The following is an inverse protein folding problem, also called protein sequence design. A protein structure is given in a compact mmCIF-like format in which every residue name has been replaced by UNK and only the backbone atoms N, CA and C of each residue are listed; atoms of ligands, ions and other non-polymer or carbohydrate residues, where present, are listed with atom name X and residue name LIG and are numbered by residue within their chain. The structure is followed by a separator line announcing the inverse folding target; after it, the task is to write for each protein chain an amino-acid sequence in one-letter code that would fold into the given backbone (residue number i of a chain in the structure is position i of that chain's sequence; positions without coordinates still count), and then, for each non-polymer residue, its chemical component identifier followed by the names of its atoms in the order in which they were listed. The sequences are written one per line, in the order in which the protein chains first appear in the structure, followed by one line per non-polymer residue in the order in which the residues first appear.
data_IF_777095799504
#
_entry.id   IF_777095799504
#
_cell.length_a   1.000
_cell.length_b   1.000
_cell.length_c   1.000
_cell.angle_alpha   90.00
_cell.angle_beta   90.00
_cell.angle_gamma   90.00
#
_symmetry.space_group_name_H-M   'P 1'
#
loop_
_entity.id
_entity.type
_entity.pdbx_description
1 polymer ?
#
# COMPACT_ATOMS: atom_id res chain seq x y z
N UNK A 1 36.53 -62.48 17.25
CA UNK A 1 36.70 -61.10 18.02
C UNK A 1 35.46 -60.59 17.57
N UNK A 2 34.66 -60.76 18.61
CA UNK A 2 34.28 -59.62 19.94
C UNK A 2 34.27 -58.50 20.22
N UNK A 3 33.24 -57.63 20.28
CA UNK A 3 31.86 -57.83 20.92
C UNK A 3 30.63 -56.72 20.64
N UNK A 4 29.42 -57.87 20.65
CA UNK A 4 28.32 -57.43 20.96
C UNK A 4 27.84 -56.69 22.20
N UNK A 5 27.14 -55.50 22.40
CA UNK A 5 26.58 -54.98 23.43
C UNK A 5 25.11 -55.32 23.47
N UNK A 6 24.73 -55.79 24.32
CA UNK A 6 23.27 -56.30 24.97
C UNK A 6 22.90 -55.49 25.96
N UNK A 7 21.50 -55.40 25.39
CA UNK A 7 20.31 -55.37 26.98
C UNK A 7 20.87 -54.91 28.41
N UNK A 8 20.04 -53.55 29.04
CA UNK A 8 19.54 -53.87 29.78
C UNK A 8 17.81 -53.13 30.52
N UNK A 9 17.02 -53.76 30.60
CA UNK A 9 15.65 -52.77 31.42
C UNK A 9 15.46 -52.74 32.37
N UNK A 10 15.64 -51.72 33.05
CA UNK A 10 15.16 -51.28 34.31
C UNK A 10 14.37 -50.35 34.96
N UNK A 11 12.76 -51.64 35.16
CA UNK A 11 11.81 -51.11 35.91
C UNK A 11 12.08 -50.72 37.61
N UNK A 12 11.67 -49.38 38.01
CA UNK A 12 11.58 -49.17 39.19
C UNK A 12 11.50 -47.96 39.73
N UNK A 13 10.27 -47.21 40.60
CA UNK A 13 9.88 -46.73 41.65
C UNK A 13 9.04 -45.52 41.08
N UNK A 14 7.74 -45.43 41.35
CA UNK A 14 7.30 -44.14 41.67
C UNK A 14 7.74 -43.38 43.14
N UNK A 15 7.83 -41.80 42.49
CA UNK A 15 7.92 -40.78 43.52
C UNK A 15 6.32 -40.01 43.35
N UNK A 16 5.77 -40.36 44.31
CA UNK A 16 4.15 -39.26 44.17
C UNK A 16 4.80 -37.98 45.52
N UNK A 17 5.50 -36.92 44.72
CA UNK A 17 5.62 -35.59 45.20
C UNK A 17 4.47 -35.00 45.59
N UNK A 18 3.52 -34.59 46.77
CA UNK A 18 2.92 -33.36 46.94
C UNK A 18 3.49 -32.30 46.75
N UNK A 19 2.82 -31.23 45.60
CA UNK A 19 3.18 -30.07 45.53
C UNK A 19 1.86 -29.62 46.00
N UNK A 20 2.26 -29.43 47.83
CA UNK A 20 1.41 -28.50 48.22
C UNK A 20 2.56 -27.36 49.24
N UNK A 21 1.97 -25.91 48.42
CA UNK A 21 3.03 -24.81 49.10
C UNK A 21 4.08 -24.48 48.81
N UNK A 22 3.86 -23.54 47.38
CA UNK A 22 4.45 -22.55 47.26
C UNK A 22 4.37 -21.89 46.50
N UNK A 23 2.94 -20.58 47.14
CA UNK A 23 2.95 -19.15 46.24
C UNK A 23 4.13 -18.79 45.98
N UNK A 24 4.55 -18.79 44.83
CA UNK A 24 5.53 -18.29 43.87
C UNK A 24 4.82 -16.43 43.91
N UNK A 25 5.46 -15.77 45.26
CA UNK A 25 4.79 -13.73 44.91
C UNK A 25 5.73 -13.91 43.19
N UNK A 26 4.88 -13.88 42.68
CA UNK A 26 5.15 -13.07 40.97
C UNK A 26 5.33 -11.78 41.39
N UNK A 27 6.86 -11.21 41.35
CA UNK A 27 6.90 -9.90 41.53
C UNK A 27 6.27 -9.11 41.32
N UNK A 28 5.01 -8.60 41.95
CA UNK A 28 3.87 -7.30 41.45
C UNK A 28 5.05 -6.63 40.80
N UNK A 29 4.76 -6.41 38.99
CA UNK A 29 5.47 -5.51 38.32
C UNK A 29 4.69 -4.33 38.79
N UNK A 30 6.27 -3.06 39.00
CA UNK A 30 5.71 -1.63 39.78
C UNK A 30 4.82 -1.09 38.71
N UNK A 31 3.68 -0.83 39.18
CA UNK A 31 2.38 -0.25 38.62
C UNK A 31 2.94 1.00 38.14
N UNK A 32 3.46 1.52 36.96
CA UNK A 32 4.20 2.62 36.38
C UNK A 32 2.99 3.62 35.89
N UNK A 33 2.60 4.73 36.69
CA UNK A 33 1.74 5.62 36.42
C UNK A 33 1.82 6.42 35.35
N UNK A 34 3.06 6.90 35.00
CA UNK A 34 3.53 7.39 33.91
C UNK A 34 3.67 7.17 32.63
N UNK A 35 2.90 6.05 32.38
CA UNK A 35 2.66 5.84 30.72
C UNK A 35 1.40 6.40 30.15
N UNK A 36 1.56 5.53 28.92
CA UNK A 36 -0.10 5.96 27.87
C UNK A 36 -0.75 5.10 28.44
N UNK A 37 -1.95 6.26 29.46
CA UNK A 37 -3.09 4.82 29.48
C UNK A 37 -4.61 4.41 28.83
N UNK A 38 -4.19 4.95 27.58
CA UNK A 38 -4.88 4.54 26.33
C UNK A 38 -4.36 4.99 24.94
N UNK A 39 -4.08 3.80 24.06
CA UNK A 39 -4.17 3.58 22.95
C UNK A 39 -4.89 3.14 22.09
N UNK A 40 -5.04 3.07 20.64
CA UNK A 40 -5.40 2.91 19.44
C UNK A 40 -4.35 2.95 18.15
N UNK A 41 -3.71 1.94 17.93
CA UNK A 41 -3.04 1.74 16.62
C UNK A 41 -3.14 0.94 15.54
N UNK A 42 -3.08 1.84 14.26
CA UNK A 42 -3.40 1.19 13.40
C UNK A 42 -2.38 1.00 12.30
N UNK A 43 -1.76 0.10 11.93
CA UNK A 43 -1.27 -0.32 10.84
C UNK A 43 -1.46 -0.63 9.45
N UNK A 44 -0.82 -0.06 8.22
CA UNK A 44 -2.03 -0.43 7.00
C UNK A 44 -0.79 -0.47 5.98
N UNK A 45 -0.73 -1.43 5.06
CA UNK A 45 0.47 -1.12 4.18
C UNK A 45 -0.83 -1.95 2.35
N UNK A 46 -0.42 -1.29 1.56
CA UNK A 46 -1.31 -2.10 0.77
C UNK A 46 0.32 -2.01 -0.98
N UNK A 47 0.28 -2.90 -1.54
CA UNK A 47 1.79 -3.14 -2.49
C UNK A 47 0.84 -2.19 -3.61
N UNK A 48 0.06 -2.38 -4.39
CA UNK A 48 -0.02 -2.24 -5.54
C UNK A 48 -1.81 -1.91 -5.18
N UNK A 49 -2.40 -0.84 -5.81
CA UNK A 49 -3.82 -0.67 -6.58
C UNK A 49 -4.11 -0.50 -7.52
N UNK A 50 -5.15 -0.86 -8.31
CA UNK A 50 -5.34 -0.43 -9.88
C UNK A 50 -6.47 -0.03 -9.96
N UNK A 51 -7.52 0.42 -10.85
CA UNK A 51 -8.09 0.67 -11.55
C UNK A 51 -8.78 0.58 -12.71
N UNK A 52 -9.56 -0.05 -13.11
CA UNK A 52 -9.58 -0.71 -14.57
C UNK A 52 -11.15 -0.15 -15.15
N UNK A 53 -11.37 0.76 -15.70
CA UNK A 53 -12.80 1.18 -16.46
C UNK A 53 -12.71 0.93 -17.93
N UNK A 54 -13.74 0.46 -18.70
CA UNK A 54 -14.60 0.50 -20.03
C UNK A 54 -15.90 0.51 -19.98
N UNK A 55 -15.99 1.26 -20.80
CA UNK A 55 -17.28 1.56 -21.49
C UNK A 55 -18.00 0.59 -21.96
N UNK A 56 -17.68 -0.36 -22.59
CA UNK A 56 -18.53 -1.59 -23.02
C UNK A 56 -18.88 -2.77 -21.89
N UNK A 57 -18.89 -2.37 -20.59
CA UNK A 57 -18.82 -2.83 -19.36
C UNK A 57 -20.30 -2.12 -19.12
N UNK A 58 -21.17 -2.84 -19.35
CA UNK A 58 -22.81 -2.33 -18.73
C UNK A 58 -22.46 -1.86 -17.26
N UNK A 59 -23.16 -0.74 -16.86
CA UNK A 59 -23.29 -0.14 -16.07
C UNK A 59 -21.97 0.75 -15.50
N UNK A 60 -20.92 0.77 -16.38
CA UNK A 60 -20.04 1.53 -16.61
C UNK A 60 -18.96 0.89 -14.99
N UNK A 61 -19.14 -0.33 -14.54
CA UNK A 61 -17.97 -0.90 -13.71
C UNK A 61 -17.14 -0.45 -13.76
N UNK A 62 -16.32 -0.03 -12.39
CA UNK A 62 -14.92 0.47 -12.24
C UNK A 62 -14.07 -1.26 -12.10
N UNK A 63 -13.49 -1.51 -12.33
CA UNK A 63 -12.97 -3.02 -11.63
C UNK A 63 -11.38 -2.64 -10.86
N UNK A 64 -11.55 -2.74 -9.33
CA UNK A 64 -10.82 -2.44 -8.62
C UNK A 64 -9.95 -3.73 -7.58
N UNK A 65 -8.42 -3.49 -8.28
CA UNK A 65 -7.74 -4.80 -7.28
C UNK A 65 -6.81 -4.16 -6.80
N UNK A 66 -6.80 -4.52 -5.35
CA UNK A 66 -5.35 -4.12 -4.45
C UNK A 66 -4.73 -5.58 -4.05
N UNK A 67 -3.15 -5.59 -3.56
CA UNK A 67 -2.73 -6.79 -3.49
C UNK A 67 -0.94 -6.53 -3.48
N UNK A 68 -0.08 -7.36 -3.03
CA UNK A 68 -0.48 -7.85 -1.32
C UNK A 68 -0.91 -6.37 -0.39
N UNK A 69 -1.69 -6.81 0.61
CA UNK A 69 -2.43 -5.87 1.23
C UNK A 69 -2.32 -6.86 2.77
N UNK A 70 -1.78 -6.01 4.26
CA UNK A 70 -1.40 -6.14 5.23
C UNK A 70 -2.29 -5.08 6.20
N UNK A 71 -2.35 -5.49 7.00
CA UNK A 71 -3.78 -4.49 8.27
C UNK A 71 -3.24 -5.29 9.76
N UNK A 72 -3.23 -4.31 10.76
CA UNK A 72 -2.09 -4.63 12.01
C UNK A 72 -2.98 -3.53 12.97
N UNK A 73 -4.12 -3.76 13.70
CA UNK A 73 -4.69 -3.14 14.89
C UNK A 73 -4.32 -3.39 16.33
N UNK A 74 -3.65 -2.61 17.37
CA UNK A 74 -4.04 -2.68 18.51
C UNK A 74 -4.19 -1.48 19.30
N UNK A 75 -4.77 -2.05 20.28
CA UNK A 75 -5.36 -1.10 21.60
C UNK A 75 -4.90 -1.66 23.14
N UNK A 76 -4.87 -0.69 24.01
CA UNK A 76 -4.82 -1.35 25.14
C UNK A 76 -6.05 -1.82 25.56
N UNK A 77 -6.41 -1.97 25.54
CA UNK A 77 -7.81 -2.73 25.88
C UNK A 77 -7.78 -4.07 25.91
N UNK A 78 -6.79 -4.76 25.49
CA UNK A 78 -6.31 -6.30 24.36
C UNK A 78 -7.34 -6.52 23.20
N UNK A 79 -7.78 -5.49 22.12
CA UNK A 79 -7.99 -5.80 21.36
C UNK A 79 -6.70 -5.54 20.44
N UNK A 80 -6.55 -6.89 19.79
CA UNK A 80 -5.48 -6.97 18.54
C UNK A 80 -6.23 -7.97 17.46
N UNK A 81 -6.12 -7.33 16.17
CA UNK A 81 -6.74 -7.96 14.95
C UNK A 81 -5.56 -7.58 13.82
N UNK A 82 -4.67 -8.82 13.52
CA UNK A 82 -4.26 -8.79 12.55
C UNK A 82 -4.85 -9.56 11.42
N UNK A 83 -4.92 -8.98 9.62
CA UNK A 83 -5.31 -9.38 8.89
C UNK A 83 -4.35 -9.24 7.63
N UNK A 84 -3.87 -10.19 6.64
CA UNK A 84 -2.89 -10.24 5.37
C UNK A 84 -3.43 -10.84 4.14
N UNK A 85 -3.49 -10.54 3.03
CA UNK A 85 -4.62 -10.84 2.50
C UNK A 85 -3.46 -10.87 0.74
N UNK A 86 -4.22 -11.57 0.09
CA UNK A 86 -3.74 -11.84 -1.38
C UNK A 86 -3.66 -12.59 -2.77
N UNK A 87 -4.47 -11.65 -3.43
CA UNK A 87 -4.98 -10.52 -3.58
C UNK A 87 -6.13 -9.49 -3.44
N UNK A 88 -6.87 -8.64 -2.79
CA UNK A 88 -8.36 -8.51 -2.40
C UNK A 88 -9.05 -8.08 -3.75
N UNK A 89 -9.46 -8.38 -4.12
CA UNK A 89 -10.92 -7.87 -5.51
C UNK A 89 -11.95 -7.24 -4.57
N UNK A 90 -11.87 -6.60 -3.50
CA UNK A 90 -12.63 -5.38 -3.32
C UNK A 90 -14.26 -6.95 -3.03
N UNK A 91 -15.18 -6.26 -2.82
CA UNK A 91 -16.65 -7.12 -1.82
C UNK A 91 -17.28 -7.44 -3.62
N UNK A 92 -16.95 -6.99 -4.72
CA UNK A 92 -17.71 -7.07 -6.04
C UNK A 92 -17.31 -8.79 -6.40
N UNK A 93 -15.83 -9.17 -6.08
CA UNK A 93 -15.72 -10.28 -6.58
C UNK A 93 -15.53 -11.59 -5.72
N UNK A 94 -15.70 -11.50 -4.60
CA UNK A 94 -16.33 -13.05 -4.09
C UNK A 94 -17.07 -14.31 -4.60
N UNK A 95 -18.32 -14.01 -5.32
CA UNK A 95 -18.28 -15.04 -6.20
C UNK A 95 -18.18 -15.43 -7.17
N UNK A 96 -17.19 -15.14 -7.82
CA UNK A 96 -16.40 -15.92 -9.23
C UNK A 96 -15.55 -17.25 -8.88
N UNK A 97 -14.47 -17.54 -7.98
CA UNK A 97 -13.33 -18.27 -7.98
C UNK A 97 -14.27 -20.03 -7.90
N UNK A 98 -15.94 -19.86 -7.29
CA UNK A 98 -16.49 -21.03 -7.40
C UNK A 98 -16.76 -21.46 -8.92
N UNK A 99 -17.36 -20.30 -9.27
CA UNK A 99 -17.89 -20.47 -10.91
C UNK A 99 -16.35 -20.50 -12.24
N UNK A 100 -15.19 -20.24 -11.87
CA UNK A 100 -13.77 -20.19 -12.44
C UNK A 100 -13.54 -21.61 -12.12
N UNK A 101 -13.60 -22.23 -11.05
CA UNK A 101 -13.07 -23.59 -10.50
C UNK A 101 -14.24 -24.90 -11.13
N UNK A 102 -15.44 -24.29 -11.83
CA UNK A 102 -16.55 -25.39 -11.98
C UNK A 102 -15.66 -25.06 -13.64
N UNK A 103 -15.30 -24.40 -14.01
CA UNK A 103 -15.31 -24.22 -15.50
C UNK A 103 -13.85 -24.68 -16.29
N UNK A 104 -12.98 -24.76 -15.74
CA UNK A 104 -11.52 -24.62 -16.07
C UNK A 104 -10.93 -25.72 -15.58
N UNK A 105 -11.61 -26.77 -14.26
CA UNK A 105 -11.19 -27.55 -13.69
C UNK A 105 -9.89 -27.54 -13.20
N UNK A 106 -9.28 -26.05 -12.79
CA UNK A 106 -8.08 -25.97 -12.33
C UNK A 106 -8.19 -25.62 -10.58
N UNK A 107 -7.78 -26.52 -9.83
CA UNK A 107 -7.56 -26.05 -8.44
C UNK A 107 -7.09 -24.80 -8.39
N UNK A 108 -8.13 -24.33 -7.84
CA UNK A 108 -8.40 -22.69 -7.31
C UNK A 108 -8.24 -22.90 -6.01
N UNK A 109 -7.25 -22.32 -5.79
CA UNK A 109 -7.26 -22.01 -3.89
C UNK A 109 -9.00 -21.27 -3.18
N UNK A 110 -9.38 -21.92 -2.55
CA UNK A 110 -11.14 -21.47 -1.97
C UNK A 110 -10.28 -19.61 -1.32
N UNK A 111 -11.50 -18.89 -2.28
CA UNK A 111 -11.23 -18.17 -1.66
C UNK A 111 -11.80 -17.42 -0.88
N UNK A 112 -11.72 -16.52 0.19
CA UNK A 112 -10.35 -15.59 -0.21
C UNK A 112 -9.52 -15.80 0.42
N UNK A 113 -8.07 -15.73 0.05
CA UNK A 113 -6.93 -15.73 0.50
C UNK A 113 -6.45 -14.55 1.16
N UNK A 114 -6.77 -15.30 2.78
CA UNK A 114 -6.94 -14.22 3.36
C UNK A 114 -5.99 -15.36 5.19
N UNK A 115 -5.14 -14.95 5.39
CA UNK A 115 -4.92 -15.21 7.15
C UNK A 115 -5.06 -13.64 8.16
N UNK A 116 -5.93 -14.02 8.82
CA UNK A 116 -6.56 -13.22 10.31
C UNK A 116 -6.24 -14.06 11.34
N UNK A 117 -6.27 -13.04 12.36
CA UNK A 117 -5.73 -13.36 13.34
C UNK A 117 -6.41 -12.06 14.62
N UNK A 118 -7.08 -13.11 15.59
CA UNK A 118 -7.49 -11.52 16.81
C UNK A 118 -6.71 -12.33 18.27
N UNK A 119 -7.16 -11.29 19.10
CA UNK A 119 -6.09 -11.67 20.04
C UNK A 119 -6.34 -13.03 21.46
N UNK A 120 -5.41 -13.58 21.37
CA UNK A 120 -5.69 -14.83 22.39
C UNK A 120 -5.80 -15.92 21.21
N UNK A 121 -5.93 -15.83 19.71
CA UNK A 121 -5.63 -16.74 18.81
C UNK A 121 -4.29 -17.14 18.33
N UNK A 122 -4.34 -18.59 18.05
CA UNK A 122 -2.54 -18.83 17.87
C UNK A 122 -2.49 -18.01 16.43
N UNK A 123 -1.12 -17.80 15.99
CA UNK A 123 -0.63 -17.54 14.71
C UNK A 123 -1.14 -17.90 13.47
N UNK A 124 -1.75 -17.38 12.32
CA UNK A 124 -2.12 -18.26 11.29
C UNK A 124 -0.67 -17.95 9.94
N UNK A 125 -0.56 -18.97 9.14
CA UNK A 125 0.41 -19.11 8.41
C UNK A 125 -0.37 -19.67 6.91
N UNK A 126 -0.26 -19.03 5.98
CA UNK A 126 -0.95 -19.59 4.71
C UNK A 126 -0.04 -19.31 3.85
N UNK A 127 0.45 -20.85 3.27
CA UNK A 127 1.88 -20.70 2.08
C UNK A 127 1.86 -21.50 0.90
N UNK A 128 1.15 -21.06 0.27
CA UNK A 128 0.99 -21.49 -1.35
C UNK A 128 2.72 -20.92 -1.96
N UNK A 129 2.89 -21.82 -3.23
CA UNK A 129 3.88 -22.02 -3.94
C UNK A 129 3.87 -20.21 -4.50
N UNK A 130 4.56 -19.41 -4.29
CA UNK A 130 4.50 -18.18 -4.41
C UNK A 130 4.05 -17.01 -3.61
N UNK A 131 3.03 -17.47 -2.78
CA UNK A 131 2.22 -16.48 -1.90
C UNK A 131 2.56 -17.00 -0.45
N UNK A 132 2.81 -16.08 0.35
CA UNK A 132 3.06 -16.50 1.91
C UNK A 132 1.82 -15.40 2.84
N UNK A 133 1.21 -15.86 3.47
CA UNK A 133 0.43 -14.86 4.48
C UNK A 133 0.80 -15.03 5.55
N UNK A 134 1.00 -14.43 6.50
CA UNK A 134 1.28 -14.49 8.29
C UNK A 134 -0.10 -13.41 9.24
N UNK A 135 -0.62 -13.85 10.12
CA UNK A 135 -0.72 -12.73 11.00
C UNK A 135 -1.01 -13.35 12.35
N UNK A 136 -0.57 -12.72 13.06
CA UNK A 136 -0.32 -12.85 14.83
C UNK A 136 -0.72 -11.67 15.67
N UNK A 137 -1.07 -12.08 16.73
CA UNK A 137 -1.84 -10.50 17.58
C UNK A 137 -1.71 -11.90 18.89
N UNK A 138 -0.92 -10.48 19.68
CA UNK A 138 -0.67 -11.00 20.92
C UNK A 138 -0.79 -9.54 21.79
N UNK A 139 -0.30 -9.72 23.28
CA UNK A 139 -0.44 -8.38 23.64
C UNK A 139 0.04 -7.14 23.83
N UNK A 140 1.64 -7.49 23.69
CA UNK A 140 2.26 -6.74 22.76
C UNK A 140 2.84 -6.28 21.67
N UNK A 141 2.55 -7.06 20.67
CA UNK A 141 2.67 -7.29 18.88
C UNK A 141 1.40 -7.55 18.29
N UNK A 142 0.75 -6.61 17.29
CA UNK A 142 0.09 -7.27 16.22
C UNK A 142 0.77 -7.27 14.98
N UNK A 143 1.20 -8.51 13.95
CA UNK A 143 1.72 -8.22 12.84
C UNK A 143 0.72 -9.08 11.90
N UNK A 144 1.11 -8.39 10.44
CA UNK A 144 0.73 -8.65 9.54
C UNK A 144 1.31 -8.85 8.28
N UNK A 145 1.56 -10.05 7.48
CA UNK A 145 2.84 -9.99 6.45
C UNK A 145 2.11 -10.82 5.29
N UNK A 146 2.32 -10.11 4.00
CA UNK A 146 1.48 -10.58 2.72
C UNK A 146 2.45 -10.53 1.90
N UNK A 147 2.66 -11.48 0.93
CA UNK A 147 3.62 -11.52 0.11
C UNK A 147 3.45 -12.45 -1.47
N UNK A 148 3.28 -12.14 -2.49
CA UNK A 148 3.17 -12.81 -3.82
C UNK A 148 4.20 -12.86 -4.83
N UNK A 149 4.70 -13.75 -5.50
CA UNK A 149 5.80 -13.98 -6.23
C UNK A 149 7.15 -14.38 -5.95
N UNK A 150 8.43 -14.04 -6.34
CA UNK A 150 9.83 -14.33 -5.87
C UNK A 150 10.25 -13.42 -5.32
N UNK A 151 11.79 -13.69 -4.62
CA UNK A 151 12.67 -12.23 -4.28
C UNK A 151 13.03 -11.55 -5.65
N UNK A 152 12.58 -11.82 -7.06
CA UNK A 152 12.86 -11.22 -8.26
C UNK A 152 12.10 -10.51 -8.55
N UNK A 153 10.97 -10.88 -8.33
CA UNK A 153 9.61 -10.51 -8.97
C UNK A 153 8.19 -10.00 -7.96
N UNK A 154 8.63 -10.18 -7.14
CA UNK A 154 7.34 -10.37 -6.34
C UNK A 154 7.13 -9.04 -5.56
N UNK A 155 6.04 -8.83 -4.65
CA UNK A 155 5.58 -8.15 -3.83
C UNK A 155 5.49 -8.44 -2.51
N UNK A 156 5.37 -7.66 -1.26
CA UNK A 156 5.46 -7.73 -0.08
C UNK A 156 4.55 -6.67 0.48
N UNK A 157 3.44 -6.35 1.52
CA UNK A 157 2.96 -5.95 2.41
C UNK A 157 3.43 -6.32 4.26
N UNK A 158 3.61 -5.41 4.31
CA UNK A 158 3.71 -5.71 6.10
C UNK A 158 2.99 -4.50 7.43
N UNK A 159 2.53 -4.85 7.65
CA UNK A 159 1.66 -3.93 8.77
C UNK A 159 1.98 -4.76 10.22
N UNK A 160 2.38 -3.56 11.25
CA UNK A 160 2.94 -4.30 12.39
C UNK A 160 2.57 -3.10 13.63
N UNK A 161 2.21 -3.08 14.75
CA UNK A 161 2.23 -2.27 15.75
C UNK A 161 2.97 -3.45 16.89
N UNK A 162 3.45 -2.20 17.85
CA UNK A 162 4.03 -2.93 18.70
C UNK A 162 4.18 -1.87 20.01
N UNK A 163 4.09 -2.61 21.36
CA UNK A 163 4.24 -1.47 22.04
C UNK A 163 5.52 -2.27 22.80
N UNK A 164 6.41 -0.81 23.38
CA UNK A 164 7.97 -0.78 23.80
C UNK A 164 7.87 -0.76 25.26
N UNK A 165 8.92 -1.70 25.46
CA UNK A 165 9.39 -1.60 27.22
C UNK A 165 9.05 -0.25 28.28
N UNK A 166 8.63 1.06 27.34
CA UNK A 166 9.01 1.88 27.79
C UNK A 166 7.83 2.54 27.84
N UNK A 167 6.66 1.80 27.37
CA UNK A 167 5.20 2.00 27.52
C UNK A 167 4.83 3.38 26.49
N UNK A 168 5.47 2.72 25.38
CA UNK A 168 5.25 3.73 24.02
C UNK A 168 4.50 2.53 22.57
N UNK A 169 4.42 2.99 21.78
CA UNK A 169 3.93 2.59 21.26
C UNK A 169 4.02 2.42 19.53
N UNK A 170 4.52 1.51 18.77
CA UNK A 170 5.09 1.84 17.54
C UNK A 170 3.92 1.57 16.51
N UNK A 171 3.53 2.03 15.62
CA UNK A 171 2.95 1.84 14.76
C UNK A 171 3.59 2.24 13.36
N UNK A 172 4.17 0.38 12.34
CA UNK A 172 4.29 0.65 11.52
C UNK A 172 4.34 -0.19 10.04
N UNK A 173 4.05 0.41 9.08
CA UNK A 173 3.69 -0.10 7.48
C UNK A 173 4.82 -0.30 6.88
N UNK A 174 5.37 -1.18 6.06
CA UNK A 174 5.86 -1.19 4.61
C UNK A 174 5.27 -2.03 3.59
N UNK A 175 5.86 -1.38 2.31
CA UNK A 175 5.06 -2.23 1.30
C UNK A 175 6.29 -2.33 0.32
N UNK A 176 6.73 -3.26 -0.91
CA UNK A 176 8.11 -3.76 -1.14
C UNK A 176 7.37 -4.44 -2.68
N UNK A 177 7.83 -3.46 -3.64
CA UNK A 177 7.81 -4.50 -5.39
C UNK A 177 9.32 -4.66 -5.71
N UNK A 178 10.24 -5.65 -5.73
CA UNK A 178 11.48 -5.89 -6.39
C UNK A 178 11.12 -5.52 -8.06
N UNK A 179 10.00 -6.38 -8.81
CA UNK A 179 9.91 -6.11 -10.03
C UNK A 179 8.48 -5.94 -10.24
N UNK A 180 8.23 -5.19 -10.98
CA UNK A 180 6.35 -4.64 -11.61
C UNK A 180 6.61 -4.43 -12.76
N UNK A 181 6.15 -4.73 -13.81
CA UNK A 181 5.41 -4.96 -15.10
C UNK A 181 4.51 -4.49 -15.54
N UNK A 182 4.24 -3.07 -16.02
CA UNK A 182 2.85 -3.00 -16.61
C UNK A 182 3.14 -2.81 -18.28
N UNK A 183 2.31 -3.96 -18.41
CA UNK A 183 2.27 -4.54 -19.57
C UNK A 183 3.41 -4.33 -20.16
N UNK A 184 3.79 -4.02 -21.47
CA UNK A 184 5.13 -3.88 -22.13
C UNK A 184 5.70 -2.24 -21.73
N UNK A 185 4.84 -1.15 -21.62
CA UNK A 185 5.32 0.32 -21.41
C UNK A 185 6.04 0.46 -20.27
N UNK A 186 5.74 0.18 -19.07
CA UNK A 186 6.73 0.39 -17.67
C UNK A 186 6.78 -1.19 -16.98
N UNK A 187 8.57 -0.85 -16.65
CA UNK A 187 9.12 -1.33 -15.84
C UNK A 187 9.14 -0.50 -14.75
N UNK A 188 8.84 -1.26 -13.18
CA UNK A 188 9.72 -0.40 -11.91
C UNK A 188 9.77 -1.62 -11.64
N UNK A 189 10.96 -1.18 -10.86
CA UNK A 189 12.00 -1.96 -9.69
C UNK A 189 12.65 -1.02 -8.38
N UNK A 190 12.51 -2.13 -7.46
CA UNK A 190 13.19 -1.73 -6.37
C UNK A 190 11.78 -0.33 -5.37
N UNK A 191 10.37 -0.70 -5.47
CA UNK A 191 9.63 0.41 -5.01
C UNK A 191 9.78 -0.30 -3.74
N UNK A 192 9.75 0.97 -2.74
CA UNK A 192 9.41 0.63 -1.30
C UNK A 192 8.52 1.77 -0.84
N UNK A 193 7.30 1.79 0.03
CA UNK A 193 6.86 2.97 0.45
C UNK A 193 6.87 2.15 2.00
N UNK A 194 7.19 3.14 3.13
CA UNK A 194 6.79 2.95 4.36
C UNK A 194 6.48 4.00 4.83
N UNK A 195 5.13 3.92 6.35
CA UNK A 195 4.94 4.99 7.26
C UNK A 195 5.31 4.21 8.49
N UNK A 196 6.23 5.10 9.41
CA UNK A 196 6.11 5.05 10.91
C UNK A 196 5.11 6.11 11.66
N UNK A 197 4.66 5.88 13.00
CA UNK A 197 4.06 6.52 13.77
C UNK A 197 4.79 5.60 15.35
N UNK A 198 5.64 6.61 15.81
CA UNK A 198 5.93 6.45 17.09
C UNK A 198 5.03 7.19 18.29
N UNK A 199 4.81 6.73 19.48
CA UNK A 199 4.11 7.39 20.69
C UNK A 199 5.35 6.84 21.30
N UNK A 200 5.79 7.93 22.51
CA UNK A 200 6.27 7.85 23.78
C UNK A 200 5.68 7.73 24.77
N UNK A 201 5.95 7.30 25.71
CA UNK A 201 5.22 7.07 26.80
C UNK A 201 4.28 8.58 27.38
N UNK A 202 5.09 9.72 26.73
CA UNK A 202 3.92 10.94 27.42
C UNK A 202 3.14 11.24 26.58
N UNK A 203 3.03 10.27 25.04
CA UNK A 203 2.59 10.63 24.45
C UNK A 203 2.89 11.39 23.03
N UNK A 204 4.09 11.97 22.94
CA UNK A 204 4.68 12.59 21.81
C UNK A 204 4.74 11.71 20.52
N UNK A 205 4.02 12.33 19.37
CA UNK A 205 4.30 11.76 18.40
C UNK A 205 5.38 11.76 17.53
N UNK A 206 6.07 10.72 17.35
CA UNK A 206 7.11 10.89 15.72
C UNK A 206 6.49 10.62 14.58
N UNK A 207 6.66 10.89 13.96
CA UNK A 207 6.23 10.41 12.30
C UNK A 207 7.13 10.36 11.24
N UNK A 208 7.50 9.46 10.46
CA UNK A 208 8.02 9.26 9.05
C UNK A 208 7.49 8.81 7.94
N UNK A 209 7.66 8.87 6.71
CA UNK A 209 7.20 8.47 5.85
C UNK A 209 8.25 8.57 4.76
N UNK A 210 8.11 7.08 4.10
CA UNK A 210 9.08 7.40 2.40
C UNK A 210 8.44 6.68 1.46
N UNK A 211 8.37 7.36 -0.03
CA UNK A 211 8.28 6.27 -0.78
C UNK A 211 9.63 6.43 -1.85
N UNK A 212 10.12 5.64 -2.39
CA UNK A 212 11.47 5.23 -3.19
C UNK A 212 10.96 4.43 -3.95
N UNK A 213 11.64 4.63 -5.45
CA UNK A 213 11.73 3.67 -6.81
C UNK A 213 12.89 3.71 -6.92
N UNK A 214 14.03 2.35 -6.86
CA UNK A 214 15.50 2.57 -7.49
C UNK A 214 15.20 2.42 -8.88
N UNK A 215 14.27 2.23 -9.67
CA UNK A 215 13.89 2.26 -11.17
C UNK A 215 13.27 2.18 -11.68
N UNK A 216 12.50 3.23 -12.92
CA UNK A 216 11.54 3.56 -13.59
C UNK A 216 12.00 3.65 -15.08
N UNK A 217 11.62 2.49 -15.53
CA UNK A 217 11.98 2.37 -17.33
C UNK A 217 10.42 2.21 -18.17
N UNK A 218 11.04 2.61 -19.42
CA UNK A 218 9.69 3.20 -20.25
C UNK A 218 10.33 2.66 -21.47
N UNK A 219 10.00 2.06 -22.43
CA UNK A 219 10.99 1.72 -23.68
C UNK A 219 10.24 2.84 -24.16
N UNK A 220 10.90 3.88 -25.06
CA UNK A 220 10.75 4.65 -25.65
C UNK A 220 10.90 6.44 -24.94
N UNK A 221 11.16 6.35 -23.87
CA UNK A 221 11.00 7.92 -23.18
C UNK A 221 12.21 8.24 -23.63
N UNK A 222 11.85 9.63 -24.05
CA UNK A 222 13.00 10.33 -24.50
C UNK A 222 12.76 11.58 -23.58
N UNK A 223 13.75 11.93 -22.72
CA UNK A 223 14.06 13.05 -21.54
C UNK A 223 14.97 13.71 -22.18
N UNK A 224 14.70 15.22 -22.02
CA UNK A 224 15.76 16.74 -22.59
C UNK A 224 16.34 16.99 -20.99
N UNK A 225 17.20 16.61 -20.57
CA UNK A 225 18.16 16.90 -19.66
C UNK A 225 18.07 18.63 -19.49
N UNK A 226 17.60 18.95 -18.32
CA UNK A 226 17.67 20.42 -18.09
C UNK A 226 19.34 20.74 -18.47
N UNK A 227 20.04 21.96 -18.74
CA UNK A 227 21.02 22.56 -18.92
C UNK A 227 22.04 22.52 -17.62
N UNK A 228 20.83 22.95 -16.59
CA UNK A 228 21.23 23.51 -14.92
C UNK A 228 19.93 22.77 -14.00
N UNK A 229 20.93 22.87 -12.71
CA UNK A 229 20.11 21.92 -11.89
C UNK A 229 18.89 23.27 -11.35
N UNK A 230 17.76 22.32 -10.44
CA UNK A 230 16.99 23.17 -10.23
C UNK A 230 17.32 24.75 -9.16
N UNK A 231 18.71 24.95 -8.82
CA UNK A 231 19.12 25.78 -8.15
C UNK A 231 18.55 25.98 -6.65
N UNK A 232 17.88 24.66 -6.32
CA UNK A 232 17.16 24.83 -5.13
C UNK A 232 17.57 23.16 -4.15
N UNK A 233 17.92 23.14 -3.34
CA UNK A 233 17.94 21.63 -2.67
C UNK A 233 16.63 21.77 -1.52
N UNK A 234 15.59 21.06 -2.25
CA UNK A 234 14.44 20.31 -1.22
C UNK A 234 15.26 19.80 -0.09
N UNK A 235 14.50 20.24 1.08
CA UNK A 235 14.98 20.06 1.96
C UNK A 235 13.92 18.99 2.40
N UNK A 236 14.66 17.72 3.44
CA UNK A 236 13.54 16.55 2.83
C UNK A 236 12.28 16.87 3.71
N UNK A 237 11.64 16.30 3.89
CA UNK A 237 10.15 16.30 4.40
C UNK A 237 9.98 17.32 5.93
N UNK A 238 9.29 17.99 5.93
CA UNK A 238 8.77 18.99 7.50
C UNK A 238 8.83 18.12 8.05
N UNK A 239 9.88 18.77 9.24
CA UNK A 239 9.63 18.55 10.86
C UNK A 239 8.07 18.62 11.36
N UNK A 240 7.64 18.08 12.25
CA UNK A 240 6.74 18.01 12.39
C UNK A 240 6.74 19.55 13.68
N UNK A 241 5.83 20.30 13.34
CA UNK A 241 6.00 21.78 14.72
C UNK A 241 6.72 22.85 14.17
N UNK A 242 7.47 22.72 12.89
CA UNK A 242 8.60 23.56 12.34
C UNK A 242 8.09 24.20 11.58
N UNK A 243 8.17 25.33 11.23
CA UNK A 243 7.78 25.86 10.02
C UNK A 243 8.52 25.39 8.67
N UNK A 244 7.77 25.23 7.82
CA UNK A 244 8.39 24.77 6.42
C UNK A 244 9.87 25.83 5.97
N UNK A 245 10.96 24.91 6.27
CA UNK A 245 12.21 25.58 5.76
C UNK A 245 12.02 25.93 4.28
N UNK A 246 11.67 27.08 3.85
CA UNK A 246 11.88 27.21 2.19
C UNK A 246 13.02 26.96 1.57
N UNK A 247 12.65 26.08 0.55
CA UNK A 247 14.25 25.24 -0.37
C UNK A 247 15.92 26.44 0.08
N UNK A 248 16.46 25.81 0.05
CA UNK A 248 17.59 25.96 0.83
C UNK A 248 18.32 26.74 -1.48
N UNK A 249 18.42 28.21 -1.77
CA UNK A 249 18.89 28.34 -3.14
C UNK A 249 20.03 27.97 -2.90
N UNK A 250 20.51 27.23 -3.52
CA UNK A 250 21.82 26.36 -4.21
C UNK A 250 22.47 26.98 -5.68
N UNK A 251 23.53 27.72 -6.07
CA UNK A 251 23.79 28.33 -7.24
C UNK A 251 23.56 27.04 -8.66
N UNK A 252 22.19 27.29 -8.93
CA UNK A 252 23.11 26.67 -10.64
C UNK A 252 24.03 25.82 -10.90
N UNK A 253 24.26 24.62 -10.81
CA UNK A 253 25.17 23.90 -11.42
C UNK A 253 25.24 23.37 -13.01
N UNK A 254 25.74 23.24 -14.17
CA UNK A 254 25.78 22.67 -15.20
C UNK A 254 25.35 21.13 -14.60
N UNK A 255 24.28 20.69 -15.15
CA UNK A 255 23.94 18.92 -14.87
C UNK A 255 24.75 18.61 -16.67
N UNK A 256 25.22 17.24 -16.32
CA UNK A 256 26.57 16.55 -16.74
C UNK A 256 25.10 16.54 -18.29
N UNK A 257 25.57 16.35 -19.50
CA UNK A 257 24.27 16.36 -20.79
C UNK A 257 23.45 16.96 -20.69
N UNK A 258 23.32 18.00 -19.62
CA UNK A 258 22.50 19.69 -19.80
C UNK A 258 21.87 19.90 -20.93
N UNK A 259 20.93 19.87 -21.48
CA UNK A 259 20.37 20.14 -22.96
C UNK A 259 20.32 19.19 -23.73
N UNK A 260 20.93 17.50 -23.59
CA UNK A 260 20.82 16.73 -24.87
C UNK A 260 19.75 15.98 -24.02
N UNK A 261 19.14 15.37 -25.77
CA UNK A 261 17.77 13.90 -24.94
C UNK A 261 18.25 12.47 -24.52
N UNK A 262 18.09 12.19 -23.73
CA UNK A 262 18.25 10.47 -23.59
C UNK A 262 17.22 10.17 -23.56
N UNK A 263 17.84 8.83 -24.53
CA UNK A 263 16.63 7.87 -24.91
C UNK A 263 16.89 6.30 -23.66
N UNK A 264 15.60 6.23 -23.50
CA UNK A 264 14.76 5.00 -22.59
C UNK A 264 16.28 5.13 -21.53
N UNK A 265 15.84 6.35 -20.60
CA UNK A 265 16.58 6.61 -19.43
C UNK A 265 15.92 5.81 -18.06
N UNK A 266 16.96 5.38 -17.69
CA UNK A 266 17.03 4.63 -16.06
C UNK A 266 16.41 5.60 -15.08
N UNK A 267 15.48 5.89 -14.69
CA UNK A 267 14.80 6.92 -13.90
C UNK A 267 14.44 6.69 -12.46
N UNK A 268 15.18 7.00 -11.24
CA UNK A 268 14.53 6.53 -10.01
C UNK A 268 13.85 7.85 -9.36
N UNK A 269 13.17 7.83 -8.00
CA UNK A 269 11.59 8.20 -7.59
C UNK A 269 12.37 7.86 -6.09
N UNK A 270 12.39 9.36 -5.18
CA UNK A 270 12.32 9.13 -3.93
C UNK A 270 11.74 10.74 -3.34
N UNK A 271 10.48 10.07 -2.76
CA UNK A 271 10.11 11.35 -2.00
C UNK A 271 9.25 12.98 -3.10
N UNK A 272 8.95 12.38 -4.20
CA UNK A 272 8.47 13.14 -4.93
C UNK A 272 9.74 13.84 -5.90
N UNK A 273 11.05 13.79 -5.50
CA UNK A 273 12.04 13.41 -6.54
C UNK A 273 12.44 12.72 -7.39
N UNK A 274 12.85 13.22 -9.00
CA UNK A 274 13.05 12.04 -9.75
C UNK A 274 14.56 12.23 -9.59
N UNK A 275 15.25 11.42 -10.01
CA UNK A 275 16.21 11.00 -10.35
C UNK A 275 16.98 10.29 -11.48
N UNK A 276 17.92 10.51 -12.06
CA UNK A 276 18.64 9.63 -13.56
C UNK A 276 20.08 9.36 -12.78
N UNK A 277 19.93 8.50 -13.01
CA UNK A 277 21.60 7.45 -13.33
C UNK A 277 22.15 7.82 -14.18
N UNK A 278 23.27 8.57 -14.36
CA UNK A 278 24.28 8.75 -15.91
C UNK A 278 25.47 8.11 -15.25
N UNK A 279 25.97 7.33 -16.80
CA UNK A 279 27.27 6.91 -16.45
C UNK A 279 28.55 8.31 -16.87
N UNK A 280 29.31 8.18 -15.39
CA UNK A 280 30.74 8.56 -15.67
C UNK A 280 32.06 7.95 -15.70
N UNK A 281 32.98 8.07 -15.93
CA UNK A 281 34.35 7.41 -15.53
C UNK A 281 34.05 6.05 -15.07
N UNK A 282 32.82 5.13 -15.11
CA UNK A 282 33.32 4.16 -14.46
C UNK A 282 32.06 3.69 -13.51
N UNK A 283 31.50 4.83 -13.11
CA UNK A 283 30.65 4.75 -12.03
C UNK A 283 29.59 5.45 -12.52
N UNK A 284 28.42 4.81 -11.45
CA UNK A 284 26.91 5.31 -11.94
C UNK A 284 26.57 6.77 -10.95
N UNK A 285 26.59 7.63 -11.15
CA UNK A 285 26.50 8.71 -10.33
C UNK A 285 24.59 9.29 -10.54
N UNK A 286 23.73 9.76 -9.31
CA UNK A 286 22.48 10.10 -9.37
C UNK A 286 22.06 11.42 -9.28
N UNK A 287 21.89 12.07 -10.74
CA UNK A 287 20.95 13.70 -10.85
C UNK A 287 20.20 13.60 -10.16
N UNK A 288 19.82 14.70 -9.16
CA UNK A 288 18.10 14.93 -9.07
C UNK A 288 17.42 15.83 -10.58
N UNK A 289 16.37 15.51 -10.63
CA UNK A 289 15.98 15.98 -12.33
C UNK A 289 14.72 16.73 -11.61
N UNK A 290 14.36 18.21 -12.13
CA UNK A 290 12.86 19.12 -12.44
C UNK A 290 12.10 17.91 -12.95
N UNK A 291 10.51 17.84 -12.04
CA UNK A 291 9.56 16.35 -11.96
C UNK A 291 9.05 17.37 -13.40
N UNK A 292 9.02 18.31 -14.09
CA UNK A 292 8.37 19.46 -15.16
C UNK A 292 8.95 18.10 -16.67
N UNK A 293 10.25 17.81 -16.61
CA UNK A 293 10.43 17.74 -17.68
C UNK A 293 10.31 16.08 -17.86
N UNK A 294 10.13 15.11 -16.81
CA UNK A 294 9.84 13.77 -16.56
C UNK A 294 8.37 13.86 -16.92
N UNK A 295 7.37 14.52 -15.82
CA UNK A 295 6.11 13.93 -16.46
C UNK A 295 5.91 14.19 -17.86
N UNK A 296 6.42 15.23 -18.77
CA UNK A 296 5.95 15.60 -19.75
C UNK A 296 6.38 14.61 -21.15
N UNK A 297 7.88 14.00 -20.48
CA UNK A 297 8.37 13.01 -21.13
C UNK A 297 7.06 11.59 -21.27
N UNK A 298 6.96 11.07 -19.71
CA UNK A 298 5.67 10.26 -19.81
C UNK A 298 4.64 10.63 -20.20
N UNK A 299 4.06 11.72 -20.38
CA UNK A 299 2.75 11.99 -21.04
C UNK A 299 2.85 12.17 -22.55
N UNK A 300 3.96 12.22 -22.96
CA UNK A 300 4.59 12.00 -24.78
C UNK A 300 4.31 10.58 -24.96
N UNK A 301 4.87 9.82 -24.30
CA UNK A 301 4.16 8.25 -24.46
C UNK A 301 2.57 7.85 -23.91
N UNK A 302 1.56 8.74 -23.65
CA UNK A 302 0.41 8.63 -23.53
C UNK A 302 0.41 8.15 -21.90
N UNK A 303 1.48 8.29 -20.97
CA UNK A 303 1.32 7.62 -19.80
C UNK A 303 1.38 9.05 -18.68
N UNK A 304 0.09 8.83 -18.12
CA UNK A 304 -0.18 10.39 -16.94
C UNK A 304 0.23 9.82 -15.36
N UNK A 305 0.88 11.07 -15.20
CA UNK A 305 1.98 10.55 -13.60
C UNK A 305 1.17 11.28 -12.94
N UNK A 306 0.76 10.98 -11.66
CA UNK A 306 0.28 11.68 -10.38
C UNK A 306 1.32 11.32 -9.41
N UNK A 307 1.51 12.47 -8.29
CA UNK A 307 2.43 12.08 -7.15
C UNK A 307 1.71 13.38 -5.82
N UNK A 308 1.07 12.45 -4.63
CA UNK A 308 0.30 12.74 -3.43
C UNK A 308 2.09 12.53 -2.76
N UNK A 309 1.87 13.56 -2.12
CA UNK A 309 2.94 14.00 -0.62
C UNK A 309 2.65 13.57 0.31
N UNK A 310 3.64 12.53 1.11
CA UNK A 310 2.97 12.57 2.54
C UNK A 310 2.37 13.18 3.18
N UNK A 311 1.34 12.64 3.74
CA UNK A 311 0.43 13.64 4.52
C UNK A 311 -0.09 13.41 6.53
N UNK A 312 0.43 14.29 6.60
CA UNK A 312 0.70 14.26 8.53
C UNK A 312 -0.98 14.17 8.85
N UNK A 313 -1.60 13.25 9.22
CA UNK A 313 -2.42 13.42 10.09
C UNK A 313 -2.24 13.43 11.65
N UNK A 314 -3.41 13.89 12.46
CA UNK A 314 -3.44 14.13 13.92
C UNK A 314 -3.07 12.73 14.73
N UNK A 315 -2.92 11.29 14.73
CA UNK A 315 -2.93 10.57 14.98
C UNK A 315 -1.84 9.91 14.06
N UNK A 316 -1.11 10.33 13.29
CA UNK A 316 0.16 9.41 12.43
C UNK A 316 0.04 10.32 10.72
N UNK A 317 0.68 8.91 9.80
CA UNK A 317 1.13 9.02 8.71
C UNK A 317 0.47 8.82 7.54
N UNK A 318 0.47 9.11 6.67
CA UNK A 318 0.18 8.51 5.71
C UNK A 318 1.07 8.62 4.52
N UNK A 319 1.71 7.41 3.77
CA UNK A 319 3.06 7.57 3.15
C UNK A 319 2.51 8.19 1.49
N UNK A 320 3.57 8.63 1.12
CA UNK A 320 3.70 9.47 -0.30
C UNK A 320 2.81 8.21 -1.62
N UNK A 321 1.95 8.36 -2.29
CA UNK A 321 1.53 7.85 -3.70
C UNK A 321 1.92 8.62 -4.49
N UNK A 322 2.22 7.43 -5.35
CA UNK A 322 2.36 7.78 -6.99
C UNK A 322 1.96 6.56 -7.95
N UNK A 323 0.44 7.17 -8.59
CA UNK A 323 -0.23 6.64 -9.67
C UNK A 323 0.71 7.32 -10.93
N UNK A 324 0.05 6.20 -11.66
CA UNK A 324 0.42 6.32 -12.93
C UNK A 324 -1.07 5.67 -13.67
N UNK A 325 -1.39 6.56 -14.89
CA UNK A 325 -2.52 6.46 -15.74
C UNK A 325 -1.92 6.04 -17.08
N UNK A 326 -2.61 5.22 -17.90
CA UNK A 326 -2.34 4.55 -19.43
C UNK A 326 -3.76 4.08 -19.75
N UNK A 327 -3.86 3.89 -21.07
CA UNK A 327 -5.04 3.22 -21.41
C UNK A 327 -4.39 2.42 -22.54
N UNK A 328 -4.84 1.74 -22.65
CA UNK A 328 -4.70 0.19 -23.15
C UNK A 328 -5.60 0.03 -24.67
N UNK A 329 -5.23 -0.39 -25.95
CA UNK A 329 -5.84 0.37 -27.24
C UNK A 329 -6.86 -0.99 -27.03
N UNK A 330 -7.92 -0.25 -27.59
CA UNK A 330 -9.31 -1.18 -28.14
C UNK A 330 -8.53 -2.85 -28.41
N UNK A 331 -9.28 -4.12 -27.66
CA UNK A 331 -9.05 -5.30 -28.31
C UNK A 331 -9.59 -5.50 -29.60
N UNK A 332 -8.89 -6.74 -30.51
CA UNK A 332 -9.46 -7.00 -31.30
C UNK A 332 -11.13 -6.84 -31.38
N UNK A 333 -12.26 -6.70 -32.23
CA UNK A 333 -13.45 -6.94 -32.02
C UNK A 333 -13.99 -8.08 -31.56
N UNK A 334 -14.54 -7.72 -30.39
CA UNK A 334 -15.28 -9.25 -29.61
C UNK A 334 -16.59 -8.52 -28.71
N UNK A 335 -17.62 -9.16 -29.04
CA UNK A 335 -18.71 -9.47 -28.47
C UNK A 335 -18.70 -9.25 -26.70
N UNK A 336 -17.42 -9.00 -25.55
CA UNK A 336 -17.30 -8.52 -24.67
C UNK A 336 -16.68 -7.08 -24.10
N UNK A 337 -15.24 -7.04 -25.01
CA UNK A 337 -14.98 -5.79 -24.32
C UNK A 337 -14.50 -4.96 -25.97
N UNK A 338 -14.69 -4.03 -25.68
CA UNK A 338 -15.26 -2.84 -26.95
C UNK A 338 -14.59 -1.41 -26.57
N UNK A 339 -13.48 -0.97 -27.36
CA UNK A 339 -13.06 0.03 -26.86
C UNK A 339 -11.89 0.28 -26.47
N UNK A 340 -11.00 1.29 -26.21
CA UNK A 340 -9.83 1.64 -25.27
C UNK A 340 -9.91 1.18 -23.47
N UNK A 341 -9.19 1.03 -23.27
CA UNK A 341 -9.80 0.80 -21.52
C UNK A 341 -8.47 1.52 -20.91
N UNK A 342 -8.80 2.55 -19.95
CA UNK A 342 -8.11 3.06 -19.27
C UNK A 342 -7.73 2.06 -17.77
N UNK A 343 -6.39 2.73 -17.47
CA UNK A 343 -5.62 1.95 -16.45
C UNK A 343 -5.28 2.74 -15.08
N UNK A 344 -5.60 2.95 -14.18
CA UNK A 344 -4.78 3.87 -13.10
C UNK A 344 -4.22 2.77 -12.32
N UNK A 345 -3.64 2.82 -11.94
CA UNK A 345 -1.87 2.06 -11.39
C UNK A 345 -1.52 2.88 -9.81
N UNK A 346 -1.54 2.70 -8.87
CA UNK A 346 -1.13 3.34 -7.96
C UNK A 346 -0.62 2.62 -6.73
N UNK A 347 0.88 3.30 -6.06
CA UNK A 347 1.93 2.31 -5.22
C UNK A 347 2.01 3.35 -4.36
N UNK A 348 2.31 3.08 -3.10
CA UNK A 348 3.31 3.83 -1.73
C UNK A 348 1.98 3.66 -0.82
N UNK A 349 1.05 3.06 -0.68
CA UNK A 349 -0.08 2.97 -0.16
C UNK A 349 0.42 2.87 1.13
N UNK A 350 1.06 3.13 2.53
CA UNK A 350 1.14 2.72 4.02
C UNK A 350 0.70 3.89 4.15
N UNK A 351 0.12 3.37 5.64
CA UNK A 351 -0.60 4.18 6.72
C UNK A 351 -0.26 3.91 7.96
N UNK A 352 -0.15 4.36 9.00
CA UNK A 352 0.77 4.63 10.34
C UNK A 352 0.19 5.24 10.92
N UNK A 353 -0.92 4.43 12.34
CA UNK A 353 -1.81 5.15 13.03
C UNK A 353 -1.01 5.32 14.61
N UNK A 354 -1.23 6.16 15.93
CA UNK A 354 -1.35 6.14 16.73
C UNK A 354 -2.37 7.31 17.87
N UNK A 355 -3.25 7.20 17.83
CA UNK A 355 -3.68 7.66 19.34
C UNK A 355 -3.45 7.42 20.46
N UNK A 356 -2.53 8.34 21.09
CA UNK A 356 -1.92 7.82 22.11
C UNK A 356 -2.70 8.75 23.24
N UNK A 357 -3.17 8.76 25.03
CA UNK A 357 -3.52 9.28 25.90
C UNK A 357 -3.19 8.70 26.81
N UNK A 358 -2.06 9.70 27.63
CA UNK A 358 -1.36 10.06 29.39
C UNK A 358 -2.94 9.85 30.04
N UNK A 359 -2.54 9.20 31.55
CA UNK A 359 -3.75 9.18 32.43
C UNK A 359 -4.55 10.69 33.08
N UNK A 360 -3.23 11.70 32.83
CA UNK A 360 -3.37 13.04 33.42
C UNK A 360 -3.90 13.91 32.35
N UNK A 361 -4.19 13.66 31.36
CA UNK A 361 -4.80 14.70 30.48
C UNK A 361 -5.75 14.91 30.05
N UNK A 362 -6.90 14.74 31.12
CA UNK A 362 -8.52 15.31 31.53
C UNK A 362 -8.48 16.80 31.36
N UNK A 363 -8.15 16.89 30.54
CA UNK A 363 -8.62 18.39 30.13
C UNK A 363 -9.83 17.95 29.52
N UNK A 364 -11.13 17.84 30.38
CA UNK A 364 -12.83 18.01 29.89
C UNK A 364 -12.49 18.96 28.96
N UNK A 365 -12.84 18.56 27.73
CA UNK A 365 -14.26 19.22 27.13
C UNK A 365 -15.26 18.28 26.88
N UNK A 366 -16.03 18.67 27.97
CA UNK A 366 -17.35 17.97 28.11
C UNK A 366 -18.24 18.00 26.72
N UNK A 367 -17.69 16.95 25.60
CA UNK A 367 -17.98 16.67 24.79
C UNK A 367 -19.28 14.54 25.28
N UNK A 368 -20.40 15.06 25.07
CA UNK A 368 -21.20 13.87 25.25
C UNK A 368 -20.61 12.76 24.97
N UNK A 369 -20.55 11.64 25.37
CA UNK A 369 -19.99 9.98 25.21
C UNK A 369 -21.63 9.21 24.97
N UNK A 370 -21.90 9.73 23.34
CA UNK A 370 -22.39 8.62 22.78
C UNK A 370 -21.75 7.28 22.42
N UNK A 371 -22.12 6.89 23.70
CA UNK A 371 -21.61 5.24 23.30
C UNK A 371 -23.02 4.56 22.23
N UNK A 372 -21.84 4.11 21.08
CA UNK A 372 -22.43 3.53 19.89
C UNK A 372 -21.74 2.53 19.35
N UNK A 373 -21.49 1.09 20.12
CA UNK A 373 -21.27 -0.02 19.63
C UNK A 373 -21.67 -0.66 18.21
N UNK A 374 -20.26 -0.26 17.28
CA UNK A 374 -20.61 -0.23 15.90
C UNK A 374 -19.18 -0.35 15.39
N UNK A 375 -18.09 -0.77 15.50
CA UNK A 375 -17.27 -0.19 15.12
C UNK A 375 -16.49 -0.37 13.11
N UNK A 376 -17.31 0.82 12.96
CA UNK A 376 -16.83 0.97 11.69
C UNK A 376 -15.09 1.29 11.68
N UNK A 377 -14.49 1.20 10.96
CA UNK A 377 -13.13 1.24 10.30
C UNK A 377 -12.85 2.74 10.39
N UNK A 378 -12.07 3.61 10.71
CA UNK A 378 -11.90 5.32 10.29
C UNK A 378 -12.07 5.38 8.63
N UNK A 379 -13.00 6.01 8.50
CA UNK A 379 -13.10 6.68 7.38
C UNK A 379 -12.33 7.70 6.81
N UNK A 380 -11.42 7.69 5.92
CA UNK A 380 -10.97 8.96 5.37
C UNK A 380 -12.43 9.77 5.07
N UNK A 381 -11.78 11.12 4.92
CA UNK A 381 -12.50 12.30 4.29
C UNK A 381 -13.29 11.69 3.37
N UNK A 382 -14.58 11.50 3.19
CA UNK A 382 -15.05 11.29 2.12
C UNK A 382 -15.60 12.60 1.20
N UNK A 383 -15.20 12.21 0.10
CA UNK A 383 -15.60 13.87 -1.36
C UNK A 383 -17.37 13.37 -1.44
N UNK A 384 -17.59 15.04 -1.32
CA UNK A 384 -19.00 14.88 -1.35
C UNK A 384 -19.68 14.53 -2.89
N UNK A 385 -21.00 13.70 -2.85
CA UNK A 385 -21.78 14.08 -4.43
C UNK A 385 -21.34 15.52 -5.02
N UNK A 386 -20.87 14.42 -6.49
CA UNK A 386 -21.54 15.40 -7.73
C UNK A 386 -22.35 15.01 -8.62
N UNK A 387 -23.70 15.61 -8.79
CA UNK A 387 -24.62 15.07 -9.45
C UNK A 387 -24.25 15.96 -11.10
N UNK A 388 -24.50 15.29 -12.42
CA UNK A 388 -24.81 14.97 -13.34
C UNK A 388 -24.23 16.74 -14.29
N UNK A 389 -23.91 16.64 -14.82
CA UNK A 389 -23.49 17.49 -16.02
C UNK A 389 -24.45 17.58 -16.96
N UNK A 390 -25.35 18.66 -17.08
CA UNK A 390 -26.00 19.20 -18.96
C UNK A 390 -26.70 20.57 -18.13
N UNK A 391 -26.27 21.69 -19.18
CA UNK A 391 -26.65 22.39 -19.48
C UNK A 391 -25.91 23.94 -20.06
N UNK A 392 -25.78 24.06 -20.94
CA UNK A 392 -25.57 25.99 -21.79
C UNK A 392 -26.22 26.86 -22.16
N UNK A 393 -26.65 27.61 -21.31
CA UNK A 393 -26.76 28.98 -22.21
C UNK A 393 -26.30 29.99 -21.61
N UNK A 394 -26.43 31.43 -22.48
CA UNK A 394 -26.15 32.76 -21.79
C UNK A 394 -26.78 33.48 -21.12
N UNK A 395 -26.59 34.79 -20.10
CA UNK A 395 -26.57 36.14 -20.32
C UNK A 395 -26.35 36.87 -19.37
N UNK A 396 -25.34 38.11 -20.03
CA UNK A 396 -24.86 39.23 -18.98
C UNK A 396 -25.86 40.06 -18.05
N UNK A 397 -25.66 41.24 -17.60
CA UNK A 397 -24.22 41.77 -17.05
C UNK A 397 -23.68 42.63 -16.16
N UNK A 398 -22.18 42.84 -15.99
CA UNK A 398 -21.39 43.46 -14.45
C UNK A 398 -21.88 44.66 -14.44
N UNK A 399 -21.53 45.01 -13.31
CA UNK A 399 -20.61 46.26 -13.14
C UNK A 399 -19.61 46.39 -12.06
N UNK A 400 -18.06 46.37 -12.76
CA UNK A 400 -16.85 47.94 -11.86
C UNK A 400 -16.07 47.49 -10.83
N UNK A 401 -14.99 47.79 -11.12
CA UNK A 401 -13.79 47.14 -10.32
C UNK A 401 -13.38 48.87 -9.53
N UNK A 402 -12.30 48.83 -8.67
CA UNK A 402 -10.84 48.85 -9.24
C UNK A 402 -9.84 47.92 -8.49
N UNK A 403 -8.32 47.48 -8.96
CA UNK A 403 -7.84 47.51 -8.98
C UNK A 403 -7.40 46.63 -7.72
N UNK A 404 -6.22 45.42 -7.82
CA UNK A 404 -4.73 45.17 -8.04
C UNK A 404 -4.13 43.64 -7.61
N UNK A 405 -3.05 43.82 -8.93
CA UNK A 405 -2.02 42.36 -8.99
C UNK A 405 -2.32 41.14 -9.37
N UNK A 406 -1.64 41.19 -10.82
CA UNK A 406 -2.26 39.91 -11.75
C UNK A 406 -1.42 38.84 -11.02
N UNK A 407 -2.77 37.39 -10.95
CA UNK A 407 -2.28 36.18 -10.90
C UNK A 407 -2.38 35.29 -12.16
N UNK A 408 -0.96 34.67 -12.66
CA UNK A 408 -1.61 33.69 -13.60
C UNK A 408 -2.51 32.83 -13.13
N UNK A 409 -3.34 32.34 -14.47
CA UNK A 409 -4.64 31.42 -13.65
C UNK A 409 -3.77 29.93 -14.30
N UNK A 410 -3.42 29.41 -13.17
CA UNK A 410 -3.45 27.76 -13.14
C UNK A 410 -4.61 27.19 -13.84
N UNK A 411 -4.92 26.75 -14.74
CA UNK A 411 -5.83 25.35 -14.57
C UNK A 411 -5.78 24.61 -13.76
N UNK A 412 -7.19 24.23 -13.22
CA UNK A 412 -7.31 23.52 -12.54
C UNK A 412 -7.50 22.20 -13.13
N UNK A 413 -6.44 21.82 -12.61
CA UNK A 413 -6.23 19.94 -12.66
C UNK A 413 -7.02 19.39 -12.18
N UNK A 414 -8.13 18.67 -12.15
CA UNK A 414 -9.17 17.67 -11.43
C UNK A 414 -8.06 17.03 -10.64
N UNK A 415 -7.89 17.57 -8.70
CA UNK A 415 -7.13 16.60 -8.30
C UNK A 415 -8.24 15.47 -7.78
N UNK A 416 -7.85 13.98 -8.43
CA UNK A 416 -8.81 13.02 -7.89
C UNK A 416 -8.11 12.33 -6.39
N UNK A 417 -8.85 12.79 -5.53
CA UNK A 417 -8.63 12.01 -4.03
C UNK A 417 -9.55 11.34 -4.23
N UNK A 418 -8.43 9.83 -3.95
CA UNK A 418 -8.81 9.04 -4.09
C UNK A 418 -9.62 8.17 -2.48
N UNK A 419 -10.58 7.99 -2.08
CA UNK A 419 -11.19 7.39 -0.85
C UNK A 419 -11.37 6.48 -0.51
N UNK A 420 -10.22 5.88 -0.02
CA UNK A 420 -10.16 4.20 0.43
C UNK A 420 -11.18 3.64 1.14
N UNK A 421 -12.73 3.98 1.02
CA UNK A 421 -13.74 3.40 1.42
C UNK A 421 -13.65 2.18 1.83
N UNK A 422 -13.26 1.59 3.20
CA UNK A 422 -13.24 0.12 3.92
C UNK A 422 -14.68 -0.13 4.75
N UNK A 423 -15.87 -0.71 3.84
CA UNK A 423 -17.49 -0.85 4.03
C UNK A 423 -17.78 -2.25 4.44
N UNK A 424 -16.93 -2.46 5.27
CA UNK A 424 -17.81 -3.76 6.04
C UNK A 424 -19.16 -4.15 6.00
N UNK A 425 -19.86 -4.45 4.60
CA UNK A 425 -21.54 -4.88 4.65
C UNK A 425 -21.66 -6.01 4.63
N UNK A 426 -22.08 -6.84 5.08
CA UNK A 426 -22.45 -8.26 4.86
C UNK A 426 -24.12 -7.73 3.56
N UNK A 427 -23.48 -8.13 2.58
CA UNK A 427 -24.36 -8.48 1.34
C UNK A 427 -24.38 -9.58 0.65
N UNK A 428 -25.74 -9.60 1.19
CA UNK A 428 -26.77 -11.52 0.73
C UNK A 428 -26.81 -11.48 -0.82
N UNK A 429 -26.21 -12.13 -1.34
CA UNK A 429 -26.37 -11.73 -2.99
C UNK A 429 -27.29 -13.01 -3.52
N UNK A 430 -28.52 -12.53 -3.80
CA UNK A 430 -29.10 -13.93 -5.02
C UNK A 430 -28.52 -13.80 -6.20
N UNK A 431 -28.55 -15.16 -6.60
CA UNK A 431 -27.29 -15.63 -7.80
C UNK A 431 -28.08 -15.24 -8.88
N UNK A 432 -27.97 -14.34 -10.18
CA UNK A 432 -28.28 -14.40 -11.17
C UNK A 432 -27.38 -15.13 -11.95
N UNK A 433 -27.35 -15.32 -12.75
CA UNK A 433 -26.78 -16.72 -13.99
C UNK A 433 -26.00 -15.79 -15.04
N UNK A 434 -26.27 -14.22 -15.26
CA UNK A 434 -25.34 -13.22 -16.27
C UNK A 434 -23.76 -13.47 -15.50
N UNK A 435 -24.14 -14.10 -14.64
CA UNK A 435 -22.37 -13.49 -13.79
C UNK A 435 -21.26 -14.61 -14.47
N UNK A 436 -21.69 -15.34 -14.96
CA UNK A 436 -20.62 -16.81 -15.77
C UNK A 436 -19.57 -16.19 -16.65
N UNK A 437 -19.70 -15.08 -17.31
CA UNK A 437 -18.91 -14.12 -18.01
C UNK A 437 -17.91 -13.63 -17.63
N UNK A 438 -18.46 -12.50 -16.49
CA UNK A 438 -17.49 -11.85 -15.78
C UNK A 438 -16.49 -12.83 -15.28
N UNK A 439 -16.55 -13.61 -14.67
CA UNK A 439 -16.02 -14.84 -14.15
C UNK A 439 -15.13 -14.93 -15.68
N UNK A 440 -15.28 -15.48 -16.74
CA UNK A 440 -14.18 -15.64 -17.75
C UNK A 440 -13.06 -14.19 -17.97
N UNK A 441 -13.93 -13.38 -17.99
CA UNK A 441 -12.76 -11.95 -18.20
C UNK A 441 -11.64 -11.82 -16.63
N UNK A 442 -12.36 -11.84 -15.74
CA UNK A 442 -11.53 -11.93 -14.39
C UNK A 442 -10.60 -13.10 -14.40
N UNK A 443 -10.87 -13.96 -14.81
CA UNK A 443 -10.47 -15.01 -14.70
C UNK A 443 -8.96 -15.49 -15.89
N UNK A 444 -9.61 -14.99 -17.22
CA UNK A 444 -8.70 -14.97 -18.20
C UNK A 444 -7.54 -13.70 -17.67
N UNK A 445 -7.96 -12.48 -17.15
CA UNK A 445 -6.82 -11.77 -16.61
C UNK A 445 -6.09 -12.53 -15.64
N UNK A 446 -6.79 -12.93 -14.70
CA UNK A 446 -6.16 -13.64 -13.79
C UNK A 446 -5.00 -14.85 -14.47
N UNK A 447 -5.68 -15.90 -14.85
CA UNK A 447 -5.20 -16.77 -15.74
C UNK A 447 -3.49 -16.35 -16.52
N UNK A 448 -3.76 -15.05 -16.89
CA UNK A 448 -2.89 -14.16 -17.57
C UNK A 448 -1.74 -14.14 -17.04
N UNK A 449 -2.11 -13.28 -15.42
CA UNK A 449 -1.21 -12.33 -14.40
C UNK A 449 -0.55 -14.01 -13.92
N UNK A 450 -1.08 -15.21 -13.77
CA UNK A 450 -0.78 -16.39 -13.18
C UNK A 450 0.10 -17.25 -14.31
N UNK A 451 0.07 -17.35 -15.46
CA UNK A 451 0.82 -17.66 -16.46
C UNK A 451 1.81 -17.31 -16.59
N UNK A 452 2.15 -15.49 -16.88
CA UNK A 452 2.90 -14.66 -16.66
C UNK A 452 3.97 -14.83 -15.75
N UNK A 453 3.67 -15.23 -14.87
CA UNK A 453 4.19 -15.17 -13.16
C UNK A 453 4.48 -16.34 -13.29
N UNK A 454 4.08 -18.01 -14.03
CA UNK A 454 4.71 -19.00 -13.86
C UNK A 454 5.84 -19.39 -15.20
N UNK A 455 5.48 -18.25 -15.86
CA UNK A 455 6.80 -17.98 -17.13
C UNK A 455 7.56 -17.88 -16.67
N UNK A 456 7.45 -16.65 -15.70
CA UNK A 456 8.55 -16.09 -14.93
C UNK A 456 9.57 -16.94 -14.36
N UNK A 457 8.71 -17.73 -13.69
CA UNK A 457 9.15 -18.73 -12.77
C UNK A 457 9.90 -20.32 -13.37
N UNK A 458 10.39 -19.99 -14.48
CA UNK A 458 11.09 -20.93 -15.16
C UNK A 458 10.52 -22.17 -15.41
N UNK A 459 9.27 -22.54 -14.90
CA UNK A 459 8.33 -24.11 -14.83
C UNK A 459 8.36 -24.02 -16.59
N UNK A 460 9.12 -25.37 -16.99
CA UNK A 460 8.69 -25.37 -18.34
C UNK A 460 8.51 -26.50 -17.80
N UNK A 461 7.22 -26.65 -18.34
CA UNK A 461 6.11 -27.94 -18.76
C UNK A 461 6.34 -28.44 -20.20
N UNK A 462 7.18 -29.46 -19.45
CA UNK A 462 6.83 -30.32 -20.15
C UNK A 462 5.96 -31.26 -20.80
N UNK A 463 5.13 -30.66 -22.02
CA UNK A 463 4.04 -31.41 -22.72
C UNK A 463 4.47 -32.63 -22.86
N UNK A 464 4.17 -33.59 -22.35
CA UNK A 464 3.95 -35.09 -23.03
C UNK A 464 3.39 -35.40 -23.81
N UNK A 465 3.58 -35.49 -24.86
CA UNK A 465 2.81 -35.91 -26.26
C UNK A 465 2.14 -36.91 -25.98
#
# INVERSE_FOLDING_TARGET
MNRSFAWRRGLGAATFVSCLGAATLVPGGEARADGIAYYEAVAKAVGAGYTLSNQSVPLGLVFEGIGPEADARQSSLQRADANASVPYFGDTIPGLPGTLGGIYKLPIPSYPLIASTSYGEAPVDIDFPGVSMHAESTASSTIARSSIGSAATGAAAAARVDETADGGVVSSSDSEFNALKLGNQITLSGVRSRAVTSADAAGKLTRTATLSIARIFAPGLALTLPENSTGEVPIPIPIPGVPNTPPIPVEPFPVPYGGQTIVAPEIGFVNGTFTIALPFAGDTQRYAVPAGPVIDAFKALGITLGYQSAEILPTGIAAPVLSMGFTFPSPPPNQYVQGETPVTFSIGQALALVDARTAGSANSTNGTASATDGGSAPTLPSSGNVPGVDQIAALFPSPVAPDQVGSVPVADVPVVQQALTVNGRASTVGADLSSIYFVLVVGGLLAFVATTALRLMGVRFRWGS
#
